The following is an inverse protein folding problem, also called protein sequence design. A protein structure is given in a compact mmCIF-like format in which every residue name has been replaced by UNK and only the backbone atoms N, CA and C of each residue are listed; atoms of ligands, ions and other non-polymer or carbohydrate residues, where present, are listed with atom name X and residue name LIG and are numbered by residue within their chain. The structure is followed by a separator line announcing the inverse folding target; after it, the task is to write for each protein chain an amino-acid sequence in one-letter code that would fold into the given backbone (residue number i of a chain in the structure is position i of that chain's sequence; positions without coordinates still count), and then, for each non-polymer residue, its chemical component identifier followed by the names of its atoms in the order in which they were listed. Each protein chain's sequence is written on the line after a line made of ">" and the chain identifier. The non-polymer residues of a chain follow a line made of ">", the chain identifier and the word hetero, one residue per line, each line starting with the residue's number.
data_IF_496228251547
#
_entry.id   IF_496228251547
#
_cell.length_a   1.000
_cell.length_b   1.000
_cell.length_c   1.000
_cell.angle_alpha   90.00
_cell.angle_beta   90.00
_cell.angle_gamma   90.00
#
_symmetry.space_group_name_H-M   'P 1'
#
loop_
_entity.id
_entity.type
_entity.pdbx_description
1 polymer ?
#
# COMPACT_ATOMS: atom_id res chain seq x y z
N UNK A 1 -8.85 -28.27 1.43
CA UNK A 1 -8.51 -29.74 1.70
C UNK A 1 -7.02 -30.17 2.34
N UNK A 2 -6.54 -31.00 2.15
CA UNK A 2 -5.19 -31.41 2.84
C UNK A 2 -4.23 -30.92 2.07
N UNK A 3 -4.54 -30.86 0.62
CA UNK A 3 -3.76 -30.19 -0.49
C UNK A 3 -3.64 -28.44 0.01
N UNK A 4 -4.44 -27.92 0.19
CA UNK A 4 -4.26 -26.49 -0.05
C UNK A 4 -3.36 -26.10 1.48
N UNK A 5 -3.56 -27.13 2.81
CA UNK A 5 -2.69 -27.12 3.81
C UNK A 5 -1.17 -27.58 3.56
N UNK A 6 -0.79 -28.17 3.00
CA UNK A 6 0.35 -28.78 2.43
C UNK A 6 0.98 -27.81 1.69
N UNK A 7 0.20 -27.25 0.91
CA UNK A 7 0.59 -26.04 -0.06
C UNK A 7 1.09 -24.80 0.67
N UNK A 8 -0.06 -24.45 1.72
CA UNK A 8 0.55 -23.34 2.92
C UNK A 8 1.50 -23.53 3.88
N UNK A 9 1.40 -24.83 4.15
CA UNK A 9 2.92 -25.60 5.19
C UNK A 9 4.49 -24.61 4.20
N UNK A 10 3.99 -25.51 2.83
CA UNK A 10 5.42 -24.95 1.94
C UNK A 10 5.71 -23.94 1.38
N UNK A 11 4.92 -23.06 1.94
CA UNK A 11 4.91 -21.66 1.47
C UNK A 11 5.57 -20.56 2.54
N UNK A 12 5.31 -21.80 4.13
CA UNK A 12 5.49 -20.98 5.16
C UNK A 12 7.32 -21.38 4.91
N UNK A 13 7.30 -22.30 4.88
CA UNK A 13 8.92 -22.97 4.88
C UNK A 13 9.84 -22.28 3.87
N UNK A 14 9.61 -21.72 2.78
CA UNK A 14 10.10 -21.05 1.96
C UNK A 14 10.41 -19.44 2.07
N UNK A 15 9.67 -19.03 3.25
CA UNK A 15 9.90 -17.62 3.54
C UNK A 15 10.71 -17.65 5.05
N UNK A 16 10.97 -18.81 5.65
CA UNK A 16 11.98 -18.77 6.76
C UNK A 16 13.52 -17.68 6.30
N UNK A 17 13.98 -18.42 5.42
CA UNK A 17 15.34 -17.60 5.25
C UNK A 17 15.47 -16.21 4.59
N UNK A 18 14.72 -16.02 4.40
CA UNK A 18 14.01 -14.62 3.62
C UNK A 18 13.74 -13.07 4.60
N UNK A 19 13.53 -12.24 4.37
CA UNK A 19 12.96 -10.40 4.94
C UNK A 19 11.80 -10.90 3.70
N UNK A 20 10.81 -10.33 3.76
CA UNK A 20 9.95 -9.94 2.93
C UNK A 20 9.02 -8.56 2.79
N UNK A 21 8.70 -7.96 1.61
CA UNK A 21 7.72 -7.00 1.86
C UNK A 21 6.98 -7.31 0.28
N UNK A 22 5.21 -7.25 1.14
CA UNK A 22 4.25 -7.03 0.56
C UNK A 22 4.40 -6.11 -0.40
N UNK A 23 4.14 -5.93 -2.32
CA UNK A 23 3.92 -5.08 -2.84
C UNK A 23 2.00 -5.07 -3.45
N UNK A 24 1.50 -3.81 -3.21
CA UNK A 24 0.37 -3.83 -3.51
C UNK A 24 -0.25 -4.40 -5.26
N UNK A 25 0.75 -4.54 -5.51
CA UNK A 25 0.79 -5.35 -6.99
C UNK A 25 0.28 -6.96 -6.86
N UNK A 26 0.57 -7.28 -5.81
CA UNK A 26 0.64 -8.87 -5.25
C UNK A 26 1.84 -9.39 -5.64
N UNK A 27 3.30 -8.83 -5.88
CA UNK A 27 3.98 -9.30 -5.43
C UNK A 27 4.89 -9.11 -4.24
N UNK A 28 5.70 -10.39 -3.81
CA UNK A 28 6.69 -10.60 -2.51
C UNK A 28 8.13 -9.57 -3.23
N UNK A 29 8.19 -8.66 -2.89
CA UNK A 29 10.30 -8.43 -2.65
C UNK A 29 10.78 -9.11 -1.68
N UNK A 30 11.30 -10.09 -1.92
CA UNK A 30 12.23 -10.97 -0.71
C UNK A 30 13.87 -10.55 -1.10
N UNK A 31 14.42 -11.30 0.36
CA UNK A 31 15.66 -10.53 0.59
C UNK A 31 15.85 -12.22 1.38
N UNK A 32 17.32 -12.60 0.93
CA UNK A 32 17.92 -13.80 1.40
C UNK A 32 18.33 -13.29 2.57
N UNK A 33 18.79 -13.46 3.89
CA UNK A 33 19.67 -13.10 4.86
C UNK A 33 20.94 -13.55 4.82
N UNK A 34 21.79 -14.56 4.09
CA UNK A 34 22.73 -14.50 4.01
C UNK A 34 23.68 -13.75 3.18
N UNK A 35 23.20 -13.39 2.28
CA UNK A 35 23.74 -13.13 1.09
C UNK A 35 23.31 -11.25 0.20
N UNK A 36 22.36 -11.20 1.09
CA UNK A 36 21.31 -9.64 0.46
C UNK A 36 21.10 -10.02 -0.86
N UNK A 37 20.98 -11.41 -1.41
CA UNK A 37 20.24 -11.21 -2.61
C UNK A 37 18.65 -10.59 -2.58
N UNK A 38 18.36 -10.05 -3.59
CA UNK A 38 16.89 -9.48 -3.61
C UNK A 38 16.49 -10.35 -5.11
N UNK A 39 14.96 -10.62 -5.05
CA UNK A 39 14.41 -10.63 -5.89
C UNK A 39 12.65 -10.43 -5.96
N UNK A 40 11.81 -10.31 -7.06
CA UNK A 40 10.27 -10.19 -6.69
C UNK A 40 9.67 -11.66 -6.69
N UNK A 41 8.88 -12.31 -6.22
CA UNK A 41 8.56 -13.75 -5.93
C UNK A 41 6.83 -13.09 -6.48
N UNK A 42 6.00 -14.44 -6.71
CA UNK A 42 4.51 -14.21 -6.96
C UNK A 42 4.57 -15.51 -6.52
N UNK A 43 3.34 -15.41 -5.21
CA UNK A 43 3.01 -16.48 -4.38
C UNK A 43 2.59 -17.55 -4.62
N UNK A 44 1.96 -17.01 -5.89
CA UNK A 44 0.68 -18.13 -6.46
C UNK A 44 1.12 -18.79 -7.90
N UNK A 45 2.21 -17.30 -8.76
CA UNK A 45 3.18 -18.64 -9.92
C UNK A 45 4.18 -19.06 -9.30
N UNK A 46 4.57 -18.64 -8.35
CA UNK A 46 6.36 -19.43 -7.92
C UNK A 46 7.09 -18.25 -9.16
N UNK A 47 6.80 -17.32 -10.05
CA UNK A 47 7.07 -16.85 -10.60
C UNK A 47 8.67 -16.30 -10.29
N UNK A 48 9.83 -16.07 -10.40
CA UNK A 48 10.91 -15.36 -9.65
C UNK A 48 11.54 -14.21 -10.53
N UNK A 49 11.69 -12.93 -10.11
CA UNK A 49 12.40 -12.13 -11.11
C UNK A 49 13.39 -11.31 -10.23
N UNK A 50 15.35 -11.55 -10.79
CA UNK A 50 16.16 -11.45 -10.32
C UNK A 50 15.88 -10.03 -10.22
N UNK A 51 16.62 -9.23 -8.93
CA UNK A 51 16.73 -7.98 -8.30
C UNK A 51 18.37 -8.04 -8.04
N UNK A 52 19.09 -6.66 -8.02
CA UNK A 52 20.04 -6.06 -7.78
C UNK A 52 20.48 -6.80 -6.28
N UNK A 53 21.36 -7.31 -6.19
CA UNK A 53 21.51 -7.40 -4.20
C UNK A 53 21.95 -5.92 -3.69
N UNK A 54 21.16 -6.10 -2.10
CA UNK A 54 21.05 -4.58 -1.61
C UNK A 54 22.31 -5.19 -0.41
N UNK A 55 23.38 -4.50 -1.47
CA UNK A 55 24.98 -4.09 -0.56
C UNK A 55 24.54 -2.99 0.33
N UNK A 56 23.91 -2.13 0.64
CA UNK A 56 23.86 -0.85 1.58
C UNK A 56 22.86 -1.83 2.67
N UNK A 57 22.10 -3.00 2.46
CA UNK A 57 21.50 -3.50 3.29
C UNK A 57 20.33 -2.20 3.76
N UNK A 58 19.98 -1.29 2.57
CA UNK A 58 19.01 -0.53 3.52
C UNK A 58 17.41 -1.29 3.51
N UNK A 59 17.22 -2.36 2.62
CA UNK A 59 15.97 -3.43 3.51
C UNK A 59 15.68 -3.88 4.99
N UNK A 60 16.80 -4.10 5.64
CA UNK A 60 17.15 -5.19 6.68
C UNK A 60 17.33 -3.48 7.80
N UNK A 61 18.60 -3.01 7.14
CA UNK A 61 18.65 -1.96 8.33
C UNK A 61 17.49 -0.67 8.66
N UNK A 62 16.59 -0.88 7.61
CA UNK A 62 15.79 0.16 8.11
C UNK A 62 14.32 -0.40 7.88
N UNK A 63 13.40 0.40 8.20
CA UNK A 63 11.49 0.56 8.21
C UNK A 63 11.07 1.01 6.91
N UNK A 64 10.62 -0.50 6.33
CA UNK A 64 10.84 0.61 4.47
C UNK A 64 9.60 -0.43 3.84
N UNK A 65 9.02 0.10 2.82
CA UNK A 65 7.51 0.00 2.30
C UNK A 65 8.18 -0.58 0.60
N UNK A 66 7.43 -1.07 0.07
CA UNK A 66 8.24 -1.56 -1.58
C UNK A 66 6.66 -1.47 -2.26
N UNK A 67 7.00 -0.83 -3.22
CA UNK A 67 5.50 -0.64 -4.19
C UNK A 67 6.34 -1.31 -5.78
N UNK A 68 5.63 -1.43 -6.77
CA UNK A 68 5.75 -1.79 -8.45
C UNK A 68 5.37 -0.43 -9.35
N UNK A 69 5.53 0.21 -10.09
CA UNK A 69 4.57 1.07 -10.97
C UNK A 69 3.81 0.50 -11.61
N UNK A 70 4.15 -0.57 -12.67
CA UNK A 70 3.75 -1.80 -13.41
C UNK A 70 3.94 -3.01 -13.10
N UNK A 71 3.48 -4.04 -13.90
CA UNK A 71 3.80 -5.56 -13.87
C UNK A 71 5.41 -5.54 -13.88
N UNK A 72 6.16 -6.35 -13.36
CA UNK A 72 7.24 -6.66 -12.99
C UNK A 72 7.92 -7.23 -14.35
N UNK A 73 6.98 -7.74 -15.10
CA UNK A 73 7.51 -7.92 -16.32
C UNK A 73 7.55 -6.69 -17.84
N UNK A 74 7.27 -5.89 -17.22
CA UNK A 74 6.91 -4.80 -17.87
C UNK A 74 8.12 -4.10 -18.04
N UNK A 75 9.30 -3.87 -19.40
CA UNK A 75 10.45 -3.13 -19.03
C UNK A 75 10.38 -1.89 -18.48
N UNK A 76 9.69 -0.96 -18.47
CA UNK A 76 9.68 0.34 -17.69
C UNK A 76 9.10 0.07 -16.22
N UNK A 77 9.03 -1.28 -16.13
CA UNK A 77 8.57 -1.17 -14.27
C UNK A 77 9.63 -0.53 -13.88
N UNK A 78 9.12 0.05 -12.70
CA UNK A 78 10.12 0.61 -11.81
C UNK A 78 9.97 -0.13 -10.47
N UNK A 79 10.86 -0.89 -9.64
CA UNK A 79 10.73 -1.46 -8.17
C UNK A 79 11.26 -0.21 -7.17
N UNK A 80 10.51 -0.01 -6.44
CA UNK A 80 10.70 1.29 -5.46
C UNK A 80 10.31 0.83 -4.17
N UNK A 81 11.68 0.85 -3.27
CA UNK A 81 11.75 0.83 -1.74
C UNK A 81 11.87 2.27 -1.33
N UNK A 82 10.99 2.23 -0.59
CA UNK A 82 10.91 4.08 0.30
C UNK A 82 10.73 3.65 1.53
N UNK A 83 12.39 4.58 2.27
CA UNK A 83 12.71 4.75 3.27
C UNK A 83 11.66 5.41 4.31
N UNK A 84 11.06 4.49 5.33
CA UNK A 84 10.31 4.58 6.60
C UNK A 84 10.33 5.62 7.66
N UNK A 85 11.64 6.48 7.46
CA UNK A 85 12.56 6.75 8.87
C UNK A 85 13.23 8.49 8.08
N UNK A 86 13.90 8.18 6.78
CA UNK A 86 14.39 9.43 6.46
C UNK A 86 13.86 9.60 5.04
N UNK A 87 14.48 10.64 4.53
CA UNK A 87 14.02 11.09 2.85
C UNK A 87 14.83 10.66 1.73
N UNK A 88 14.41 8.86 2.15
CA UNK A 88 15.72 8.57 0.87
C UNK A 88 14.67 7.30 0.15
N UNK A 89 14.86 7.83 -0.92
CA UNK A 89 14.06 6.52 -1.78
C UNK A 89 15.16 5.36 -2.39
N UNK A 90 15.21 4.09 -2.69
CA UNK A 90 15.78 3.27 -3.12
C UNK A 90 14.94 2.38 -4.30
N UNK A 91 15.50 2.43 -5.78
CA UNK A 91 14.93 2.12 -6.71
C UNK A 91 15.70 1.31 -8.01
N UNK A 92 15.17 0.34 -8.40
CA UNK A 92 15.80 -0.62 -9.83
C UNK A 92 14.85 -1.08 -10.74
N UNK A 93 14.98 -1.05 -12.19
CA UNK A 93 14.63 -1.73 -13.37
C UNK A 93 14.47 -3.24 -12.87
N UNK A 94 13.55 -4.45 -13.02
CA UNK A 94 13.74 -5.74 -12.71
C UNK A 94 14.52 -6.38 -13.66
N UNK A 95 14.98 -7.10 -13.04
CA UNK A 95 16.11 -8.12 -14.33
C UNK A 95 17.49 -7.08 -14.16
N UNK A 96 18.09 -6.07 -13.72
CA UNK A 96 18.83 -5.39 -13.60
C UNK A 96 19.77 -5.64 -12.79
N UNK A 97 20.98 -4.96 -12.56
CA UNK A 97 22.22 -5.28 -11.97
C UNK A 97 22.50 -4.15 -10.62
N UNK A 98 22.00 -3.16 -10.94
CA UNK A 98 21.88 -2.08 -10.04
C UNK A 98 20.96 -1.34 -9.25
N UNK A 99 21.00 -0.94 -7.74
CA UNK A 99 20.16 -0.27 -6.62
C UNK A 99 20.62 1.28 -6.94
N UNK A 100 19.55 2.29 -7.60
CA UNK A 100 19.68 3.47 -7.05
C UNK A 100 19.10 4.32 -6.33
N UNK A 101 19.97 5.37 -5.59
CA UNK A 101 19.74 5.88 -4.29
C UNK A 101 19.22 7.56 -4.50
N UNK A 102 18.23 7.87 -3.99
CA UNK A 102 17.62 9.20 -3.95
C UNK A 102 17.57 9.25 -2.90
N UNK A 103 18.36 10.58 -2.94
CA UNK A 103 17.84 11.79 -1.60
C UNK A 103 16.90 12.60 -1.84
N UNK A 104 15.52 12.81 -1.04
CA UNK A 104 15.19 14.50 -1.51
C UNK A 104 14.83 15.00 0.09
N UNK A 105 14.53 16.29 -0.11
CA UNK A 105 14.13 17.34 0.83
C UNK A 105 12.61 17.53 1.40
N UNK A 106 12.62 17.27 2.58
CA UNK A 106 10.89 17.62 3.21
C UNK A 106 10.12 18.74 1.92
N UNK A 107 11.01 19.82 1.82
CA UNK A 107 10.61 21.34 1.21
C UNK A 107 9.82 21.03 -0.40
N UNK A 108 10.55 19.93 -1.12
CA UNK A 108 10.00 19.14 -2.16
C UNK A 108 8.51 18.60 -1.99
N UNK A 109 8.19 17.75 -1.00
CA UNK A 109 6.75 17.95 -0.93
C UNK A 109 6.21 19.24 -0.19
N UNK A 110 6.74 20.39 -0.34
CA UNK A 110 5.75 21.65 0.33
C UNK A 110 5.66 21.19 1.81
N UNK A 111 6.53 20.34 2.74
CA UNK A 111 6.33 20.35 3.92
C UNK A 111 7.70 20.80 4.57
N UNK A 112 8.02 21.69 5.88
CA UNK A 112 9.05 21.27 6.36
C UNK A 112 9.83 20.79 7.21
N UNK A 113 8.68 19.72 8.01
CA UNK A 113 8.43 18.55 8.90
C UNK A 113 8.73 17.68 8.22
N UNK A 114 9.83 16.98 8.35
CA UNK A 114 10.49 15.64 7.69
C UNK A 114 9.40 14.61 8.09
N UNK A 115 9.02 14.72 9.66
CA UNK A 115 7.83 13.30 9.91
C UNK A 115 6.44 13.63 9.30
N UNK A 116 6.25 14.83 8.66
CA UNK A 116 4.83 14.35 7.80
C UNK A 116 5.17 14.47 6.40
N UNK A 117 6.16 14.89 5.90
CA UNK A 117 6.27 13.92 4.47
C UNK A 117 6.79 13.00 4.30
N UNK A 118 7.08 11.87 5.64
CA UNK A 118 7.62 10.63 5.78
C UNK A 118 6.03 9.93 6.05
N UNK A 119 5.31 10.18 6.70
CA UNK A 119 3.72 9.84 6.67
C UNK A 119 2.86 9.98 5.38
N UNK A 120 3.35 11.13 4.64
CA UNK A 120 2.56 11.06 2.98
C UNK A 120 3.39 10.44 2.10
N UNK A 121 4.56 10.20 2.05
CA UNK A 121 5.47 9.05 1.53
C UNK A 121 5.03 7.61 2.03
N UNK A 122 4.66 7.66 2.97
CA UNK A 122 3.98 6.18 3.78
C UNK A 122 3.03 5.59 2.97
N UNK A 123 2.07 6.53 2.55
CA UNK A 123 0.53 6.12 2.11
C UNK A 123 0.99 6.13 0.52
N UNK A 124 2.00 5.90 -0.48
CA UNK A 124 2.07 6.21 -1.62
C UNK A 124 1.48 4.61 -2.61
N UNK A 125 0.64 5.23 -3.70
CA UNK A 125 0.81 3.93 -4.59
C UNK A 125 0.86 4.09 -5.83
N UNK A 126 0.49 3.10 -6.71
CA UNK A 126 1.33 3.55 -8.51
C UNK A 126 -0.06 3.56 -8.83
N UNK A 127 -0.08 4.51 -9.96
CA UNK A 127 -1.16 4.69 -10.84
C UNK A 127 -0.66 4.80 -12.18
N UNK A 128 -1.01 3.87 -13.08
CA UNK A 128 -0.69 4.42 -14.68
C UNK A 128 0.83 4.49 -15.15
N UNK A 129 1.64 3.90 -14.17
CA UNK A 129 3.23 3.47 -13.98
C UNK A 129 3.98 5.07 -13.08
N UNK A 130 2.82 5.57 -12.68
CA UNK A 130 3.60 6.65 -11.76
C UNK A 130 3.54 6.63 -10.47
N UNK A 131 4.20 6.61 -9.77
CA UNK A 131 3.52 6.90 -7.58
C UNK A 131 3.30 7.29 -7.78
N UNK A 132 2.04 8.07 -7.03
CA UNK A 132 1.30 9.40 -6.37
C UNK A 132 0.91 9.14 -4.67
N UNK A 133 0.82 10.65 -4.24
CA UNK A 133 0.97 10.56 -2.94
C UNK A 133 -0.10 12.22 -3.01
N UNK A 134 -0.38 12.38 -1.63
CA UNK A 134 -0.43 14.26 -1.41
C UNK A 134 -0.11 14.35 -0.32
N UNK A 135 -0.11 15.99 -0.24
CA UNK A 135 0.74 16.73 0.74
C UNK A 135 -0.02 16.73 1.82
N UNK A 136 0.11 17.21 3.04
CA UNK A 136 -0.70 17.86 3.81
C UNK A 136 -0.96 19.90 3.87
N UNK A 137 -0.61 19.74 2.61
CA UNK A 137 -1.35 21.66 1.97
C UNK A 137 -1.71 21.25 1.28
N UNK A 138 -2.70 19.95 0.53
CA UNK A 138 -3.74 19.88 -0.57
C UNK A 138 -2.77 19.47 -1.71
N UNK A 139 -2.23 19.45 -1.89
CA UNK A 139 -1.68 18.95 -2.94
C UNK A 139 -1.11 17.56 -3.46
N UNK A 140 -1.84 17.69 -5.06
CA UNK A 140 -1.51 16.21 -5.61
C UNK A 140 0.21 15.73 -5.82
N UNK A 141 0.91 15.08 -5.61
CA UNK A 141 2.08 14.37 -6.22
C UNK A 141 2.46 13.23 -6.92
N UNK A 142 2.41 13.64 -8.09
CA UNK A 142 3.35 12.31 -8.74
C UNK A 142 5.14 12.16 -8.36
N UNK A 143 5.25 11.12 -8.77
CA UNK A 143 6.67 10.79 -8.65
C UNK A 143 7.29 9.86 -9.90
N UNK A 144 7.88 10.27 -11.18
CA UNK A 144 8.29 9.43 -12.17
C UNK A 144 9.68 9.64 -12.19
N UNK A 145 10.17 8.53 -12.70
CA UNK A 145 11.63 8.18 -12.89
C UNK A 145 11.65 7.94 -14.12
N UNK A 146 12.50 9.42 -14.82
CA UNK A 146 13.12 9.27 -16.17
C UNK A 146 14.25 10.64 -16.32
N UNK A 147 15.34 9.97 -16.20
CA UNK A 147 16.55 8.95 -15.89
C UNK A 147 16.54 9.16 -14.82
N UNK A 148 15.91 10.37 -13.57
CA UNK A 148 16.54 10.09 -11.93
C UNK A 148 14.55 10.49 -11.42
N UNK A 149 14.55 10.32 -10.50
CA UNK A 149 13.03 10.54 -9.72
C UNK A 149 12.55 11.91 -9.22
N UNK A 150 11.59 12.27 -10.11
CA UNK A 150 11.33 13.80 -10.17
C UNK A 150 9.72 13.95 -9.27
N UNK A 151 9.98 14.62 -8.64
CA UNK A 151 8.55 14.69 -7.90
C UNK A 151 7.98 16.20 -8.95
N UNK A 152 6.61 15.74 -9.18
CA UNK A 152 5.46 16.78 -10.00
C UNK A 152 4.72 16.92 -8.98
N UNK A 153 3.87 17.82 -8.31
CA UNK A 153 3.39 18.60 -7.46
C UNK A 153 1.69 19.87 -8.06
N UNK A 154 0.41 18.88 -8.37
CA UNK A 154 -0.69 19.85 -8.72
C UNK A 154 -1.60 20.21 -7.38
N UNK A 155 -2.18 21.92 -7.05
CA UNK A 155 -2.65 21.54 -6.33
C UNK A 155 -4.18 21.11 -6.62
N UNK A 156 -4.85 20.39 -5.68
CA UNK A 156 -5.93 19.89 -5.75
C UNK A 156 -6.91 20.69 -4.19
N UNK A 157 -8.15 20.24 -4.46
CA UNK A 157 -8.83 21.04 -3.12
C UNK A 157 -9.05 19.85 -2.35
N UNK A 158 -8.66 20.82 -0.70
CA UNK A 158 -8.69 20.02 0.49
C UNK A 158 -9.80 18.97 0.56
N UNK A 159 -9.89 17.80 1.25
CA UNK A 159 -10.89 17.04 1.26
C UNK A 159 -11.15 17.02 2.64
N UNK A 160 -10.42 17.42 3.44
CA UNK A 160 -10.25 16.95 5.09
C UNK A 160 -11.78 17.23 5.72
N UNK A 161 -12.26 16.47 6.22
CA UNK A 161 -13.53 17.03 6.70
C UNK A 161 -13.25 17.19 8.26
N UNK A 162 -14.03 18.36 7.91
CA UNK A 162 -13.92 19.42 9.75
C UNK A 162 -14.38 19.22 10.53
N UNK A 163 -15.19 17.85 10.77
CA UNK A 163 -16.17 17.97 11.68
C UNK A 163 -15.46 16.59 12.14
N UNK A 164 -14.36 15.88 11.78
CA UNK A 164 -13.42 14.85 12.48
C UNK A 164 -11.79 15.45 12.23
N UNK A 165 -11.44 15.78 13.34
CA UNK A 165 -10.08 16.20 13.09
C UNK A 165 -9.15 15.49 13.07
N UNK A 166 -9.37 14.24 12.83
CA UNK A 166 -8.35 12.98 12.86
C UNK A 166 -9.03 12.05 11.92
N UNK A 167 -8.26 11.33 10.52
CA UNK A 167 -8.59 10.57 9.76
C UNK A 167 -7.23 9.81 9.42
N UNK A 168 -7.53 8.03 9.70
CA UNK A 168 -6.55 7.25 9.07
C UNK A 168 -6.70 7.72 7.36
N UNK A 169 -5.77 8.20 6.70
CA UNK A 169 -6.00 8.28 5.50
C UNK A 169 -5.40 7.19 4.18
N UNK A 170 -6.07 6.34 3.48
CA UNK A 170 -5.68 5.16 2.49
C UNK A 170 -5.64 5.44 0.98
N UNK A 171 -4.82 5.74 0.02
CA UNK A 171 -4.69 5.62 -1.24
C UNK A 171 -4.29 4.55 -1.93
N UNK A 172 -5.24 3.79 -2.77
CA UNK A 172 -5.23 2.86 -3.53
C UNK A 172 -5.49 2.97 -4.91
N UNK A 173 -4.86 2.62 -5.66
CA UNK A 173 -5.55 2.36 -7.28
C UNK A 173 -6.31 1.52 -7.88
N UNK A 174 -7.27 1.81 -8.61
CA UNK A 174 -8.48 0.96 -9.03
C UNK A 174 -8.61 1.19 -10.35
N UNK A 175 -8.72 0.35 -11.16
CA UNK A 175 -8.99 0.74 -12.67
C UNK A 175 -8.39 1.96 -13.56
N UNK A 176 -6.83 2.25 -13.35
CA UNK A 176 -6.62 3.26 -13.65
C UNK A 176 -6.63 4.78 -12.73
N UNK A 177 -7.79 4.35 -12.22
CA UNK A 177 -7.77 5.55 -11.02
C UNK A 177 -7.52 5.92 -10.03
N UNK A 178 -7.02 6.86 -8.65
CA UNK A 178 -6.96 6.95 -7.70
C UNK A 178 -8.22 7.38 -6.74
N UNK A 179 -8.21 6.46 -5.71
CA UNK A 179 -8.87 6.56 -4.84
C UNK A 179 -8.22 6.97 -3.13
N UNK A 180 -9.43 7.86 -2.61
CA UNK A 180 -8.50 8.26 -1.21
C UNK A 180 -9.62 7.81 -0.04
N UNK A 181 -9.75 7.03 0.56
CA UNK A 181 -10.57 6.32 1.74
C UNK A 181 -9.93 6.75 3.13
N UNK A 182 -11.24 7.61 3.84
CA UNK A 182 -10.58 8.15 5.19
C UNK A 182 -11.71 7.59 6.02
N UNK A 183 -11.09 6.78 7.12
CA UNK A 183 -11.63 6.40 8.58
C UNK A 183 -11.39 7.65 9.16
N UNK A 184 -12.62 8.17 9.35
CA UNK A 184 -12.87 9.34 10.47
C UNK A 184 -12.62 9.00 11.95
N UNK A 185 -12.50 9.77 12.72
CA UNK A 185 -12.07 8.96 14.09
C UNK A 185 -12.55 10.33 15.09
N UNK A 186 -13.23 10.09 16.04
CA UNK A 186 -12.97 11.11 17.03
C UNK A 186 -12.22 11.34 17.87
N UNK A 187 -12.01 12.81 18.16
CA UNK A 187 -10.35 13.23 18.87
C UNK A 187 -10.45 12.25 19.78
N UNK A 188 -11.52 11.97 20.81
CA UNK A 188 -11.21 11.07 22.01
C UNK A 188 -10.70 9.55 22.40
N UNK A 189 -11.74 9.13 21.03
CA UNK A 189 -11.78 7.87 20.99
C UNK A 189 -10.85 7.21 19.63
N UNK A 190 -9.80 7.36 19.95
CA UNK A 190 -8.90 6.48 18.13
C UNK A 190 -8.96 5.25 17.92
N UNK A 191 -9.65 4.67 19.08
CA UNK A 191 -9.56 3.58 18.26
C UNK A 191 -11.03 3.11 17.35
N UNK A 192 -12.05 4.27 17.60
CA UNK A 192 -13.21 3.92 16.91
C UNK A 192 -13.17 4.72 15.70
N UNK A 193 -13.53 3.53 14.64
CA UNK A 193 -13.79 4.56 13.29
C UNK A 193 -15.77 5.04 13.31
N UNK A 194 -15.22 5.92 12.99
CA UNK A 194 -16.95 7.12 13.28
C UNK A 194 -17.73 6.80 11.75
N UNK A 195 -16.75 7.24 10.80
CA UNK A 195 -17.25 7.41 9.69
C UNK A 195 -16.41 6.81 8.83
N UNK A 196 -16.08 6.36 7.62
CA UNK A 196 -15.25 5.90 6.80
C UNK A 196 -16.01 6.78 4.82
N UNK A 197 -15.28 7.58 4.57
CA UNK A 197 -15.58 8.13 3.19
C UNK A 197 -14.36 7.82 2.12
N UNK A 198 -15.26 7.78 0.93
CA UNK A 198 -14.51 6.98 -0.33
C UNK A 198 -14.55 8.19 -1.47
N UNK A 199 -13.58 8.85 -2.23
CA UNK A 199 -13.07 9.66 -2.83
C UNK A 199 -12.29 9.09 -4.03
N UNK A 200 -12.99 9.72 -5.01
CA UNK A 200 -11.94 9.66 -6.82
C UNK A 200 -11.03 10.43 -6.72
N UNK A 201 -9.83 11.17 -7.22
CA UNK A 201 -9.29 12.07 -7.47
C UNK A 201 -9.74 12.19 -9.24
N UNK A 202 -10.48 13.40 -9.87
CA UNK A 202 -10.75 14.59 -10.59
C UNK A 202 -9.62 14.99 -10.85
N UNK A 203 -8.24 14.49 -11.99
CA UNK A 203 -7.30 15.54 -12.17
C UNK A 203 -8.52 16.57 -12.68
N UNK A 204 -8.80 16.56 -14.02
CA UNK A 204 -9.72 17.83 -14.85
C UNK A 204 -10.16 18.80 -13.92
N UNK A 205 -10.93 18.79 -13.38
CA UNK A 205 -11.43 19.80 -12.09
C UNK A 205 -10.43 19.58 -10.88
N UNK A 206 -9.14 19.27 -10.90
CA UNK A 206 -8.57 19.07 -9.22
C UNK A 206 -9.31 19.01 -8.03
N UNK A 207 -10.16 17.75 -8.38
CA UNK A 207 -10.62 17.78 -7.02
C UNK A 207 -11.39 16.26 -6.69
N UNK A 208 -11.34 16.30 -5.36
CA UNK A 208 -11.91 14.95 -4.85
C UNK A 208 -13.38 14.81 -4.83
N UNK A 209 -13.61 13.80 -5.64
CA UNK A 209 -15.16 13.27 -5.68
C UNK A 209 -15.19 12.37 -4.76
N UNK A 210 -16.75 12.57 -4.00
CA UNK A 210 -17.28 11.32 -3.29
C UNK A 210 -17.17 10.46 -4.11
N UNK A 211 -17.44 8.89 -3.32
CA UNK A 211 -17.52 7.83 -4.20
C UNK A 211 -18.56 7.22 -3.54
N UNK A 212 -19.72 7.08 -3.75
CA UNK A 212 -21.47 6.68 -2.60
C UNK A 212 -21.19 5.01 -3.21
N UNK A 213 -20.71 4.60 -4.31
CA UNK A 213 -20.49 2.91 -4.64
C UNK A 213 -19.11 2.80 -5.02
N UNK A 214 -18.79 1.42 -4.93
CA UNK A 214 -17.36 0.67 -5.25
C UNK A 214 -17.73 -0.51 -6.54
N UNK A 215 -19.09 -0.28 -6.67
CA UNK A 215 -19.54 -1.13 -7.83
C UNK A 215 -20.04 -2.88 -7.43
N UNK A 216 -18.85 -3.53 -8.23
CA UNK A 216 -18.46 -5.08 -8.68
C UNK A 216 -17.20 -5.15 -7.49
N UNK A 217 -16.83 -4.10 -7.30
CA UNK A 217 -15.17 -4.25 -6.28
C UNK A 217 -15.50 -4.35 -4.85
N UNK A 218 -14.18 -4.64 -4.44
CA UNK A 218 -14.07 -4.49 -2.88
C UNK A 218 -12.84 -3.31 -2.41
N UNK A 219 -12.78 -3.30 -1.32
CA UNK A 219 -11.48 -2.63 -0.81
C UNK A 219 -10.91 -3.06 0.19
N UNK A 220 -9.53 -3.60 0.02
CA UNK A 220 -8.73 -4.65 1.47
C UNK A 220 -8.15 -3.83 1.45
N UNK A 221 -7.82 -2.62 3.19
CA UNK A 221 -7.08 -2.33 3.50
C UNK A 221 -6.33 -2.96 4.50
N UNK A 222 -5.07 -3.03 4.53
CA UNK A 222 -4.76 -3.43 6.16
C UNK A 222 -3.74 -2.19 7.08
N UNK A 223 -3.52 -3.26 8.42
CA UNK A 223 -2.94 -2.47 9.38
C UNK A 223 -1.31 -0.84 8.72
N UNK A 224 -0.65 -1.53 7.86
CA UNK A 224 0.26 -0.98 7.38
C UNK A 224 0.07 0.29 6.20
N UNK A 225 -1.15 1.06 6.36
CA UNK A 225 -1.44 1.69 4.87
C UNK A 225 -0.99 1.54 3.24
N UNK A 226 -1.36 -0.07 3.60
CA UNK A 226 -1.77 -1.17 2.02
C UNK A 226 -3.11 -1.22 1.83
N UNK A 227 -3.15 -0.76 0.27
CA UNK A 227 -4.42 -0.32 0.32
C UNK A 227 -4.59 -1.38 -1.66
N UNK A 228 -5.94 -2.07 -1.48
CA UNK A 228 -5.79 -2.79 -3.10
C UNK A 228 -7.44 -2.95 -3.46
N UNK A 229 -7.80 -2.87 -4.71
CA UNK A 229 -9.14 -3.01 -4.79
C UNK A 229 -9.58 -4.11 -6.23
N UNK A 230 -9.25 -5.43 -5.86
CA UNK A 230 -9.80 -6.45 -6.54
C UNK A 230 -11.40 -6.59 -7.05
N UNK A 231 -11.67 -7.19 -7.89
CA UNK A 231 -13.22 -7.30 -8.24
C UNK A 231 -13.55 -8.19 -7.38
N UNK A 232 -14.48 -8.38 -6.86
CA UNK A 232 -15.90 -9.01 -5.44
C UNK A 232 -15.85 -10.11 -6.09
N UNK A 233 -15.54 -10.60 -7.43
CA UNK A 233 -16.04 -11.82 -7.90
C UNK A 233 -14.62 -12.73 -7.84
N UNK A 234 -13.36 -12.18 -8.26
CA UNK A 234 -12.06 -12.70 -8.43
C UNK A 234 -11.68 -12.76 -6.91
N UNK A 235 -12.26 -12.16 -5.74
CA UNK A 235 -11.60 -12.17 -4.51
C UNK A 235 -12.83 -13.00 -4.00
N UNK A 236 -13.77 -13.70 -4.23
CA UNK A 236 -15.00 -14.16 -3.47
C UNK A 236 -15.27 -13.54 -2.49
N UNK A 237 -15.48 -11.76 -2.29
CA UNK A 237 -15.80 -11.46 -1.26
C UNK A 237 -17.22 -10.69 -1.86
N UNK A 238 -17.80 -10.34 -0.72
CA UNK A 238 -19.32 -9.33 -0.97
C UNK A 238 -18.52 -7.75 -1.70
N UNK A 239 -19.16 -7.83 -2.90
CA UNK A 239 -19.37 -6.25 -3.33
C UNK A 239 -19.47 -5.44 -2.53
N UNK A 240 -18.97 -4.18 -2.60
CA UNK A 240 -19.01 -2.77 -2.51
C UNK A 240 -19.30 -2.85 -0.91
N UNK A 241 -18.04 -3.47 -0.40
CA UNK A 241 -17.29 -3.21 0.59
C UNK A 241 -16.10 -2.74 1.04
N UNK A 242 -16.07 -2.12 1.81
CA UNK A 242 -14.67 -2.30 2.59
C UNK A 242 -13.48 -3.03 3.38
N UNK A 243 -12.93 -3.92 3.28
CA UNK A 243 -12.48 -4.90 4.48
C UNK A 243 -11.07 -4.35 5.15
N UNK A 244 -10.65 -4.51 6.29
CA UNK A 244 -9.65 -3.92 7.09
C UNK A 244 -9.27 -4.24 7.85
N UNK A 245 -8.17 -4.39 8.48
CA UNK A 245 -7.61 -4.59 9.93
C UNK A 245 -6.86 -3.83 10.28
N UNK A 246 -7.06 -3.59 11.62
CA UNK A 246 -6.56 -2.73 12.62
C UNK A 246 -4.77 -2.94 13.34
N UNK A 247 -4.23 -2.21 13.65
CA UNK A 247 -3.02 -2.38 14.06
C UNK A 247 -3.17 -3.19 15.50
N UNK A 248 -2.72 -3.71 16.05
CA UNK A 248 -2.88 -4.69 17.20
C UNK A 248 -4.42 -5.44 17.34
N UNK A 249 -5.01 -5.86 15.97
CA UNK A 249 -6.27 -6.36 16.86
C UNK A 249 -6.54 -7.70 15.17
N UNK A 250 -6.59 -8.49 16.21
CA UNK A 250 -7.32 -9.91 14.55
C UNK A 250 -8.44 -10.06 14.42
N UNK A 251 -9.08 -8.69 14.30
CA UNK A 251 -10.26 -8.79 13.89
C UNK A 251 -10.48 -8.29 12.69
N UNK A 252 -11.27 -8.59 11.37
CA UNK A 252 -11.23 -8.49 10.22
C UNK A 252 -12.77 -7.22 10.29
N UNK A 253 -12.62 -6.28 10.04
CA UNK A 253 -13.86 -5.17 9.67
C UNK A 253 -14.40 -5.12 8.43
N UNK A 254 -15.28 -4.97 8.23
CA UNK A 254 -16.33 -5.44 7.24
C UNK A 254 -17.41 -4.38 6.72
N UNK A 255 -16.99 -3.37 5.95
CA UNK A 255 -17.81 -1.75 5.76
C UNK A 255 -18.50 -2.04 4.85
N UNK A 256 -19.79 -2.41 4.75
CA UNK A 256 -20.83 -2.12 3.78
C UNK A 256 -21.21 -1.05 3.12
N UNK A 257 -20.67 -0.67 2.45
CA UNK A 257 -21.10 1.04 1.59
C UNK A 257 -22.70 1.08 1.61
N UNK A 258 -23.36 0.03 0.68
CA UNK A 258 -24.67 0.41 0.48
C UNK A 258 -25.52 1.10 1.55
N UNK A 259 -25.28 0.27 3.10
CA UNK A 259 -25.91 -0.24 4.15
C UNK A 259 -25.46 1.20 5.32
N UNK A 260 -23.80 1.66 5.45
CA UNK A 260 -23.14 2.27 5.73
C UNK A 260 -22.93 1.68 7.33
N UNK A 261 -22.80 0.59 7.26
CA UNK A 261 -22.42 -0.54 8.43
C UNK A 261 -21.21 -1.29 8.65
N UNK A 262 -20.53 -1.66 9.50
CA UNK A 262 -19.41 -2.12 9.78
C UNK A 262 -19.64 -3.51 10.21
N UNK A 263 -19.43 -4.70 10.28
CA UNK A 263 -19.71 -5.84 10.96
C UNK A 263 -17.88 -6.30 11.58
N UNK A 264 -18.17 -7.05 12.61
CA UNK A 264 -16.55 -7.48 13.05
C UNK A 264 -16.61 -9.11 12.76
N UNK A 265 -15.66 -9.65 12.01
CA UNK A 265 -15.38 -10.97 11.94
C UNK A 265 -14.28 -11.08 12.68
N UNK A 266 -14.58 -12.04 14.12
CA UNK A 266 -12.67 -12.32 14.75
C UNK A 266 -12.73 -13.86 14.30
N UNK A 267 -11.39 -14.23 14.00
CA UNK A 267 -11.13 -15.36 13.92
C UNK A 267 -10.85 -16.20 14.76
N UNK A 268 -11.20 -15.87 16.09
CA UNK A 268 -11.45 -16.84 16.82
C UNK A 268 -10.79 -16.47 18.62
N UNK A 269 -10.60 -17.53 19.39
CA UNK A 269 -9.98 -16.85 21.09
C UNK A 269 -8.79 -17.51 20.62
N UNK A 270 -8.47 -18.18 19.87
CA UNK A 270 -7.13 -19.15 19.94
C UNK A 270 -6.05 -18.02 19.63
N UNK A 271 -6.23 -16.85 18.76
CA UNK A 271 -5.04 -16.25 18.05
C UNK A 271 -5.15 -14.73 19.61
N UNK A 272 -3.85 -14.86 19.52
CA UNK A 272 -3.86 -13.57 20.59
C UNK A 272 -4.01 -12.05 19.60
N UNK A 273 -5.17 -11.14 20.56
CA UNK A 273 -5.55 -9.49 19.84
C UNK A 273 -4.58 -9.21 19.43
N UNK A 274 -2.59 -9.08 19.64
CA UNK A 274 -1.74 -8.17 18.98
C UNK A 274 -1.78 -9.02 17.77
N UNK A 275 -1.84 -9.87 17.15
CA UNK A 275 -1.26 -11.05 15.88
C UNK A 275 -1.76 -9.68 14.78
N UNK A 276 -0.31 -9.22 14.01
CA UNK A 276 -0.96 -8.57 12.55
C UNK A 276 -1.20 -9.50 12.03
N UNK A 277 -2.39 -9.33 11.34
CA UNK A 277 -3.05 -9.89 10.12
C UNK A 277 -2.30 -9.42 9.03
N UNK A 278 -2.14 -10.16 8.03
CA UNK A 278 -1.84 -9.32 6.73
C UNK A 278 -3.02 -10.00 5.79
N UNK A 279 -2.83 -8.90 4.48
CA UNK A 279 -4.03 -9.55 3.59
C UNK A 279 -2.89 -9.69 2.44
N UNK A 280 -2.53 -10.65 1.34
CA UNK A 280 -2.19 -10.99 0.32
C UNK A 280 -3.27 -11.61 -0.58
N UNK A 281 -2.88 -11.12 -1.87
CA UNK A 281 -3.98 -10.90 -3.24
C UNK A 281 -3.14 -11.35 -4.05
N UNK A 282 -3.11 -12.24 -5.33
CA UNK A 282 -3.33 -12.70 -6.49
C UNK A 282 -2.81 -11.09 -7.22
N UNK A 283 -1.77 -11.52 -7.80
CA UNK A 283 -1.78 -10.46 -9.12
C UNK A 283 -2.71 -10.37 -10.11
N UNK A 284 -3.19 -9.15 -10.36
CA UNK A 284 -4.41 -8.72 -11.88
C UNK A 284 -3.36 -8.93 -12.63
#
# INVERSE_FOLDING_TARGET
>A
SIARRNMESGRVDYLKDHFYWITPQGWLLMLRRDSLETFLWNPFTHQRIGLPSDQEEFLSKSTTRCLLSHKPTDPDCIVLAVNLRNTVLWYCHPGRNRWFKHTYQPKTLGDESRSNVIGRIEILTAVGGEFCTYTCTGNFVTLKFSPTPTFTKIPVGDNSNHVYPSADRFLLESHGELFNLAFERPLFWKKKVVHISVHRLDIAERAWVKVETLGDRVVLVDSTSYGVSPSAEAAGLKRNCIYSLRPGDKGLYVYNMERGTTTLHNPGRDLLDDVAARIVMHPS
#
